data_IF_027989617631
#
_entry.id   IF_027989617631
#
_cell.length_a   1.000
_cell.length_b   1.000
_cell.length_c   1.000
_cell.angle_alpha   90.00
_cell.angle_beta   90.00
_cell.angle_gamma   90.00
#
_symmetry.space_group_name_H-M   'P 1'
#
loop_
_entity.id
_entity.type
_entity.pdbx_description
1 polymer ?
#
# COMPACT_ATOMS: atom_id res chain seq x y z
N UNK A 1 -5.70 3.84 -14.55
CA UNK A 1 -4.30 3.39 -14.25
C UNK A 1 -4.63 3.06 -12.89
N UNK A 2 -5.37 2.04 -12.55
CA UNK A 2 -5.73 1.41 -11.27
C UNK A 2 -4.67 0.26 -10.19
N UNK A 3 -4.39 -0.68 -11.40
CA UNK A 3 -2.81 -1.71 -10.90
C UNK A 3 -1.18 -1.24 -11.08
N UNK A 4 -1.44 -0.59 -12.36
CA UNK A 4 0.55 -0.14 -11.96
C UNK A 4 0.31 1.40 -11.07
N UNK A 5 -0.43 1.64 -10.41
CA UNK A 5 -0.30 2.97 -9.54
C UNK A 5 0.98 3.01 -8.67
N UNK A 6 1.15 1.83 -7.80
CA UNK A 6 2.42 1.49 -7.05
C UNK A 6 3.87 1.63 -8.43
N UNK A 7 3.70 0.61 -9.41
CA UNK A 7 5.14 1.16 -10.27
C UNK A 7 5.27 2.10 -11.00
N UNK A 8 4.27 3.01 -10.84
CA UNK A 8 4.71 4.51 -11.36
C UNK A 8 5.10 5.21 -10.58
N UNK A 9 5.43 5.13 -8.89
CA UNK A 9 6.12 5.26 -8.42
C UNK A 9 7.75 5.83 -7.99
N UNK A 10 8.18 4.12 -8.82
CA UNK A 10 9.12 3.28 -9.20
C UNK A 10 9.89 4.71 -10.19
N UNK A 11 9.12 4.55 -11.39
CA UNK A 11 9.20 4.72 -12.39
C UNK A 11 9.56 6.27 -12.49
N UNK A 12 8.48 6.85 -11.92
CA UNK A 12 8.96 8.86 -12.22
C UNK A 12 9.97 8.73 -11.36
N UNK A 13 10.38 7.85 -10.62
CA UNK A 13 11.75 8.34 -10.32
C UNK A 13 13.20 7.79 -11.22
N UNK A 14 12.96 7.08 -11.41
CA UNK A 14 13.70 6.03 -12.58
C UNK A 14 14.06 6.91 -14.32
N UNK A 15 12.69 7.92 -14.29
CA UNK A 15 12.69 8.75 -15.61
C UNK A 15 13.02 10.65 -14.99
N UNK A 16 13.50 10.67 -13.73
CA UNK A 16 13.75 11.68 -13.15
C UNK A 16 12.20 12.98 -13.09
N UNK A 17 11.39 12.41 -13.49
CA UNK A 17 10.04 13.69 -13.58
C UNK A 17 10.02 14.06 -12.47
N UNK A 18 9.63 15.41 -12.72
CA UNK A 18 9.23 16.65 -12.11
C UNK A 18 8.15 16.64 -11.10
N UNK A 19 8.26 17.01 -10.47
CA UNK A 19 6.90 16.68 -9.26
C UNK A 19 5.59 17.54 -9.73
N UNK A 20 4.33 17.19 -9.77
CA UNK A 20 3.22 18.10 -10.37
C UNK A 20 3.21 18.83 -8.89
N UNK A 21 2.14 20.12 -9.28
CA UNK A 21 1.97 20.71 -8.43
C UNK A 21 0.36 20.35 -7.55
N UNK A 22 0.95 19.74 -6.11
CA UNK A 22 0.31 18.47 -5.42
C UNK A 22 1.09 17.40 -4.77
N UNK A 23 2.03 17.64 -5.61
CA UNK A 23 2.73 16.25 -4.89
C UNK A 23 3.52 16.43 -3.24
N UNK A 24 3.08 15.62 -2.70
CA UNK A 24 3.81 15.97 -0.89
C UNK A 24 4.81 15.27 -1.55
N UNK A 25 5.92 15.36 -0.90
CA UNK A 25 7.04 14.94 -0.88
C UNK A 25 7.49 13.36 0.27
N UNK A 26 7.81 12.19 -0.31
CA UNK A 26 7.25 10.90 0.71
C UNK A 26 5.92 10.14 0.82
N UNK A 27 5.01 10.76 -0.08
CA UNK A 27 3.45 10.57 0.31
C UNK A 27 3.56 9.08 -0.34
N UNK A 28 3.95 7.58 0.18
CA UNK A 28 3.84 6.49 -0.56
C UNK A 28 4.49 5.50 0.57
N UNK A 29 4.15 5.56 1.47
CA UNK A 29 4.61 4.81 2.88
C UNK A 29 3.91 4.18 3.48
N UNK A 30 3.86 2.99 4.13
CA UNK A 30 3.22 2.16 4.74
C UNK A 30 3.74 1.58 6.08
N UNK A 31 2.51 1.61 7.39
CA UNK A 31 3.44 1.01 8.57
C UNK A 31 2.77 -0.67 8.64
N UNK A 32 3.90 -0.91 8.69
CA UNK A 32 3.47 -2.40 9.47
C UNK A 32 3.92 -2.53 10.70
N UNK A 33 2.97 -3.98 11.93
CA UNK A 33 3.49 -4.15 12.78
C UNK A 33 3.66 -5.80 12.82
N UNK A 34 3.98 -6.47 13.59
CA UNK A 34 4.19 -8.17 13.76
C UNK A 34 4.45 -8.42 14.62
N UNK A 35 3.60 -8.80 15.94
CA UNK A 35 3.81 -8.96 17.02
C UNK A 35 3.55 -10.59 17.79
N UNK A 36 4.23 -11.61 18.08
CA UNK A 36 3.83 -12.71 18.76
C UNK A 36 3.28 -12.03 20.20
N UNK A 37 2.03 -13.04 20.94
CA UNK A 37 1.66 -12.77 21.31
C UNK A 37 2.24 -13.78 22.87
N UNK A 38 1.98 -13.01 24.26
CA UNK A 38 2.39 -13.30 25.54
C UNK A 38 2.59 -15.13 25.66
N UNK A 39 3.54 -15.59 25.58
CA UNK A 39 3.94 -16.95 25.68
C UNK A 39 3.65 -17.84 24.45
N UNK A 40 3.90 -17.15 23.29
CA UNK A 40 4.17 -17.82 21.99
C UNK A 40 2.68 -18.36 21.48
N UNK A 41 1.20 -17.76 22.07
CA UNK A 41 0.33 -18.37 21.85
C UNK A 41 -0.38 -18.19 20.29
N UNK A 42 -0.17 -16.93 19.94
CA UNK A 42 -0.69 -16.09 18.46
C UNK A 42 0.46 -15.49 18.14
N UNK A 43 -0.03 -15.06 16.55
CA UNK A 43 0.86 -14.11 15.98
C UNK A 43 0.11 -13.02 15.67
N UNK A 44 0.25 -11.56 15.70
CA UNK A 44 -0.56 -10.69 15.26
C UNK A 44 0.24 -10.37 14.07
N UNK A 45 -0.79 -9.85 12.89
CA UNK A 45 -0.50 -8.46 11.70
C UNK A 45 -0.93 -7.26 11.91
N UNK A 46 -0.30 -6.52 11.55
CA UNK A 46 -0.92 -5.31 11.48
C UNK A 46 -0.23 -4.07 10.27
N UNK A 47 -1.26 -3.66 9.25
CA UNK A 47 -0.80 -2.50 8.18
C UNK A 47 -1.42 -1.83 8.10
N UNK A 48 -0.74 -0.25 7.80
CA UNK A 48 -1.61 0.58 7.94
C UNK A 48 -0.69 1.78 6.48
N UNK A 49 -1.32 1.49 5.51
CA UNK A 49 -1.36 2.32 3.98
C UNK A 49 -1.36 3.68 4.17
N UNK A 50 -0.74 4.19 4.14
CA UNK A 50 -0.81 5.93 3.76
C UNK A 50 -0.90 6.26 2.12
N UNK A 51 -1.69 7.14 1.36
CA UNK A 51 -2.24 6.79 0.47
C UNK A 51 -2.58 8.60 -0.07
N UNK A 52 -3.04 9.06 -0.91
CA UNK A 52 -3.61 10.53 -1.10
C UNK A 52 -5.21 10.60 -0.32
N UNK A 53 -5.89 11.35 -0.28
CA UNK A 53 -7.24 11.26 0.24
C UNK A 53 -7.86 10.23 -0.79
N UNK A 54 -7.70 10.85 -2.44
CA UNK A 54 -8.55 10.75 -3.14
C UNK A 54 -8.80 9.16 -3.69
N UNK A 55 -7.89 8.31 -2.53
CA UNK A 55 -7.90 7.09 -2.59
C UNK A 55 -8.30 6.28 -1.45
N UNK A 56 -9.28 6.88 -0.53
CA UNK A 56 -9.79 6.30 0.32
C UNK A 56 -11.03 5.83 -0.16
N UNK A 57 -11.48 5.46 -1.18
CA UNK A 57 -13.11 4.47 -1.59
C UNK A 57 -11.74 3.35 -1.77
N UNK A 58 -12.60 2.63 -0.40
CA UNK A 58 -11.69 1.28 -0.03
C UNK A 58 -12.91 0.12 -0.03
N UNK A 59 -12.30 -1.14 -0.67
CA UNK A 59 -13.64 -2.36 -0.79
C UNK A 59 -13.06 -3.42 -0.57
N UNK A 60 -13.63 -4.02 0.50
CA UNK A 60 -12.63 -5.44 0.81
C UNK A 60 -13.38 -6.86 -0.07
N UNK A 61 -12.63 -7.47 -0.18
CA UNK A 61 -12.47 -8.52 -1.41
C UNK A 61 -11.77 -9.42 -0.69
N UNK A 62 -13.07 -10.16 -0.98
CA UNK A 62 -12.79 -12.07 -0.64
C UNK A 62 -12.85 -12.71 -2.01
N UNK A 63 -11.76 -13.38 -2.83
CA UNK A 63 -11.97 -13.68 -3.74
C UNK A 63 -11.69 -15.43 -3.72
N UNK A 64 -12.73 -16.24 -4.01
CA UNK A 64 -12.54 -18.10 -4.17
C UNK A 64 -12.56 -18.35 -5.11
N UNK A 65 -11.84 -18.61 -6.38
CA UNK A 65 -11.29 -18.58 -7.30
C UNK A 65 -10.84 -20.47 -7.70
N UNK A 66 -11.56 -21.07 -8.42
CA UNK A 66 -11.99 -22.47 -8.63
C UNK A 66 -10.84 -22.62 -9.91
N UNK A 67 -9.73 -22.72 -9.16
CA UNK A 67 -8.43 -22.68 -10.86
C UNK A 67 -8.54 -24.35 -10.38
N UNK A 68 -8.98 -25.02 -10.90
CA UNK A 68 -8.81 -26.47 -11.12
C UNK A 68 -8.07 -26.74 -12.09
#
# INVERSE_FOLDING_TARGET
>A
MIQLYGDLFDLAKFFDKQPDPGDVANSGHCSGFAKIAPGNKDLFFSHVAMSGYNTMNRVLKLYKFGYG
#
